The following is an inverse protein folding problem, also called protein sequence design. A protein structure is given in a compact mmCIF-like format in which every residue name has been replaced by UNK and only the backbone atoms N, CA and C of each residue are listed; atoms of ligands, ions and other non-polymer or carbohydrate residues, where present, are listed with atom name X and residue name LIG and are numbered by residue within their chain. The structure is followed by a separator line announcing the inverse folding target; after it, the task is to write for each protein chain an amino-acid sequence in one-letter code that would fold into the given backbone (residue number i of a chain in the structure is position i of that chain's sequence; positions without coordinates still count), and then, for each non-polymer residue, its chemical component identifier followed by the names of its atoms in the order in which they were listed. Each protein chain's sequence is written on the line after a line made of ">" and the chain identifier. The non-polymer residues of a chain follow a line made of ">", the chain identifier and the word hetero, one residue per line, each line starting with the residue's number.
data_IF_431422341478
#
_entry.id   IF_431422341478
#
_cell.length_a   1.000
_cell.length_b   1.000
_cell.length_c   1.000
_cell.angle_alpha   90.00
_cell.angle_beta   90.00
_cell.angle_gamma   90.00
#
_symmetry.space_group_name_H-M   'P 1'
#
loop_
_entity.id
_entity.type
_entity.pdbx_description
1 polymer ?
#
# COMPACT_ATOMS: atom_id res chain seq x y z
N UNK A 1 9.62 16.05 -29.92
CA UNK A 1 10.18 15.97 -28.30
C UNK A 1 10.23 14.50 -28.38
N UNK A 2 11.04 13.35 -28.23
CA UNK A 2 11.52 12.45 -28.12
C UNK A 2 10.86 11.90 -26.50
N UNK A 3 9.52 10.85 -26.53
CA UNK A 3 9.14 10.60 -25.21
C UNK A 3 10.36 9.80 -24.27
N UNK A 4 11.07 9.48 -24.77
CA UNK A 4 12.18 8.00 -24.21
C UNK A 4 12.47 8.41 -23.05
N UNK A 5 12.76 9.95 -22.29
CA UNK A 5 13.60 10.67 -21.58
C UNK A 5 12.79 10.75 -19.89
N UNK A 6 11.51 10.66 -19.94
CA UNK A 6 10.89 10.84 -18.48
C UNK A 6 10.53 9.50 -17.31
N UNK A 7 10.83 8.39 -18.41
CA UNK A 7 10.71 7.03 -17.25
C UNK A 7 11.49 6.64 -16.40
N UNK A 8 12.91 7.09 -17.04
CA UNK A 8 14.14 6.83 -16.32
C UNK A 8 14.47 8.02 -15.42
N UNK A 9 13.93 8.94 -14.83
CA UNK A 9 14.16 9.89 -13.90
C UNK A 9 13.41 9.63 -12.45
N UNK A 10 11.91 9.22 -12.84
CA UNK A 10 10.99 8.75 -11.45
C UNK A 10 12.03 7.96 -10.78
N UNK A 11 12.32 6.94 -11.29
CA UNK A 11 12.61 5.11 -10.69
C UNK A 11 13.71 5.43 -10.16
N UNK A 12 14.67 6.52 -10.20
CA UNK A 12 15.68 6.46 -9.80
C UNK A 12 15.73 7.89 -8.47
N UNK A 13 15.04 8.12 -8.65
CA UNK A 13 14.72 9.38 -7.23
C UNK A 13 14.04 8.59 -5.94
N UNK A 14 13.13 7.75 -5.86
CA UNK A 14 12.55 7.37 -5.02
C UNK A 14 13.84 5.99 -4.74
N UNK A 15 14.62 5.51 -4.98
CA UNK A 15 15.66 5.17 -4.23
C UNK A 15 16.43 5.67 -3.61
N UNK A 16 17.28 7.19 -3.99
CA UNK A 16 17.75 7.87 -2.92
C UNK A 16 17.44 8.47 -1.56
N UNK A 17 15.98 8.31 -1.17
CA UNK A 17 16.14 8.64 -0.09
C UNK A 17 15.73 7.12 0.67
N UNK A 18 15.92 6.14 0.57
CA UNK A 18 16.22 4.91 1.51
C UNK A 18 17.31 4.96 1.75
N UNK A 19 18.37 5.88 1.72
CA UNK A 19 19.41 5.69 1.99
C UNK A 19 20.10 6.95 2.62
N UNK A 20 19.75 7.89 3.43
CA UNK A 20 19.99 8.95 3.90
C UNK A 20 20.16 9.39 5.89
N UNK A 21 19.60 8.20 6.32
CA UNK A 21 20.07 8.20 7.82
C UNK A 21 21.31 7.40 8.16
N UNK A 22 21.95 8.45 8.29
CA UNK A 22 23.19 7.86 9.17
C UNK A 22 23.58 8.78 10.04
N UNK A 23 23.94 8.75 11.21
CA UNK A 23 24.43 10.20 12.36
C UNK A 23 26.11 9.88 12.05
N UNK A 24 25.99 11.23 11.25
CA UNK A 24 27.67 11.23 11.52
C UNK A 24 27.47 12.30 12.69
N UNK A 25 28.44 11.48 13.57
CA UNK A 25 29.49 12.25 14.68
C UNK A 25 30.08 13.45 14.20
N UNK A 26 30.45 14.80 14.22
CA UNK A 26 31.37 15.18 14.32
C UNK A 26 32.38 15.70 15.13
N UNK A 27 33.38 14.87 14.98
CA UNK A 27 35.06 15.43 15.95
C UNK A 27 35.18 16.58 16.04
N UNK A 28 35.09 16.83 17.03
CA UNK A 28 35.05 18.76 17.63
C UNK A 28 37.26 17.89 17.61
N UNK A 29 37.59 19.49 17.42
CA UNK A 29 39.24 19.28 17.58
C UNK A 29 39.96 19.34 18.95
N UNK A 30 40.72 18.29 19.26
CA UNK A 30 41.48 17.94 20.67
C UNK A 30 42.39 18.91 21.84
N UNK A 31 41.85 19.93 22.63
CA UNK A 31 42.21 20.39 23.07
C UNK A 31 41.74 21.25 23.72
N UNK A 32 42.08 20.62 25.41
CA UNK A 32 41.37 21.67 26.57
C UNK A 32 42.35 22.05 27.93
N UNK A 33 42.64 23.27 28.22
CA UNK A 33 43.28 24.01 29.81
C UNK A 33 42.09 23.06 30.96
N UNK A 34 42.62 22.49 31.95
CA UNK A 34 41.68 22.75 33.38
C UNK A 34 41.54 23.74 33.81
N UNK A 35 40.04 24.03 34.29
CA UNK A 35 39.81 25.30 34.77
C UNK A 35 41.14 25.01 36.22
N UNK A 36 41.85 25.95 36.81
CA UNK A 36 42.21 26.55 37.91
C UNK A 36 41.42 26.76 39.11
N UNK A 37 40.73 26.05 39.73
CA UNK A 37 39.22 26.16 40.85
C UNK A 37 39.53 27.92 41.18
N UNK A 38 39.53 28.75 40.78
CA UNK A 38 39.11 29.97 41.30
C UNK A 38 40.27 30.60 42.60
N UNK A 39 41.43 29.96 42.22
CA UNK A 39 42.34 30.67 43.45
C UNK A 39 44.17 32.36 42.60
N UNK A 40 43.59 33.02 42.79
CA UNK A 40 44.83 33.94 42.92
C UNK A 40 45.34 33.83 43.76
N UNK A 41 46.51 33.24 43.90
CA UNK A 41 47.59 33.27 45.11
C UNK A 41 48.23 34.65 44.65
N UNK A 42 48.20 35.24 46.01
CA UNK A 42 49.61 36.92 45.56
C UNK A 42 50.17 36.80 46.83
N UNK A 43 50.97 35.72 47.30
CA UNK A 43 51.92 35.65 48.12
C UNK A 43 53.71 35.80 47.35
N UNK A 44 54.35 37.28 47.60
CA UNK A 44 55.77 36.74 47.49
C UNK A 44 56.32 37.38 46.01
N UNK A 45 56.87 38.95 46.68
CA UNK A 45 57.75 39.65 46.09
C UNK A 45 59.44 39.32 46.96
N UNK A 46 60.02 38.82 45.83
CA UNK A 46 61.82 39.06 46.82
C UNK A 46 61.74 37.40 47.29
N UNK A 47 61.75 36.20 46.69
CA UNK A 47 62.16 34.69 47.06
C UNK A 47 62.06 33.93 45.57
N UNK A 48 63.25 33.28 45.09
CA UNK A 48 63.30 32.61 44.10
C UNK A 48 62.26 31.36 43.95
N UNK A 49 61.32 32.13 43.34
CA UNK A 49 60.30 30.95 42.28
C UNK A 49 58.64 31.88 42.34
N UNK A 50 58.78 32.33 40.66
CA UNK A 50 57.22 32.81 40.44
C UNK A 50 56.71 31.76 39.90
N UNK A 51 56.00 30.32 39.97
CA UNK A 51 55.77 29.75 39.34
C UNK A 51 55.10 30.06 38.22
N UNK A 52 55.20 29.59 36.75
CA UNK A 52 53.78 29.16 35.98
C UNK A 52 53.03 28.42 37.08
N UNK A 53 51.51 28.35 36.06
CA UNK A 53 50.65 27.69 36.90
C UNK A 53 50.97 26.71 36.40
N UNK A 54 51.03 25.74 37.46
CA UNK A 54 52.06 24.43 37.86
C UNK A 54 50.81 22.91 37.00
N UNK A 55 50.69 23.08 36.57
CA UNK A 55 50.20 21.69 35.95
C UNK A 55 51.53 21.37 35.00
N UNK A 56 51.03 20.01 35.76
CA UNK A 56 51.97 19.02 35.00
C UNK A 56 51.72 18.67 33.45
N UNK A 57 52.22 18.89 32.70
CA UNK A 57 51.96 18.46 31.16
C UNK A 57 52.42 16.68 31.00
N UNK A 58 50.93 16.12 31.56
CA UNK A 58 50.69 14.43 31.37
C UNK A 58 50.19 14.42 30.38
N UNK A 59 51.55 13.26 29.36
CA UNK A 59 50.88 12.68 28.60
C UNK A 59 49.36 12.08 29.28
N UNK A 60 48.12 11.85 27.95
CA UNK A 60 47.15 10.99 27.64
C UNK A 60 47.97 9.80 28.10
N UNK A 61 47.66 8.94 29.40
CA UNK A 61 47.64 7.49 28.72
C UNK A 61 47.46 6.87 27.51
N UNK A 62 48.53 6.07 27.12
CA UNK A 62 48.18 5.78 25.54
C UNK A 62 47.46 4.78 26.14
N UNK A 63 45.68 5.15 25.31
CA UNK A 63 44.77 4.37 25.54
C UNK A 63 45.03 3.11 24.68
N UNK A 64 44.94 1.58 25.86
CA UNK A 64 44.59 -0.06 25.14
C UNK A 64 43.32 0.61 23.97
N UNK A 65 43.91 0.73 23.01
CA UNK A 65 43.15 0.27 21.90
C UNK A 65 42.72 -0.77 22.13
N UNK A 66 41.45 -0.97 22.97
CA UNK A 66 40.51 -2.13 22.47
C UNK A 66 40.25 -2.11 21.30
N UNK A 67 41.18 -2.91 20.16
CA UNK A 67 40.26 -3.37 18.54
C UNK A 67 38.90 -2.93 18.89
N UNK A 68 38.71 -2.04 17.82
CA UNK A 68 37.40 -1.40 17.83
C UNK A 68 36.55 -2.69 17.53
N UNK A 69 35.32 -3.82 18.26
CA UNK A 69 35.06 -4.57 17.43
C UNK A 69 34.45 -4.15 16.46
N UNK A 70 34.51 -4.81 15.40
CA UNK A 70 33.50 -4.00 14.51
C UNK A 70 32.21 -4.70 14.54
N UNK A 71 31.13 -3.02 14.29
CA UNK A 71 30.21 -3.85 14.97
C UNK A 71 29.84 -4.90 13.88
N UNK A 72 29.00 -5.95 14.30
CA UNK A 72 28.79 -7.05 13.99
C UNK A 72 27.84 -6.74 13.18
N UNK A 73 27.87 -6.40 11.69
CA UNK A 73 26.87 -6.05 10.67
C UNK A 73 25.68 -7.26 10.56
N UNK A 74 25.04 -7.23 11.56
CA UNK A 74 23.83 -8.66 10.83
C UNK A 74 23.16 -7.79 9.17
N UNK A 75 23.22 -8.49 8.74
CA UNK A 75 22.40 -8.30 7.44
C UNK A 75 20.81 -7.57 7.76
N UNK A 76 20.07 -6.69 7.25
CA UNK A 76 18.94 -6.35 7.51
C UNK A 76 18.04 -7.00 6.46
N UNK A 77 17.77 -8.54 7.26
CA UNK A 77 17.06 -9.19 6.60
C UNK A 77 15.92 -8.61 6.77
N UNK A 78 14.96 -8.60 5.25
CA UNK A 78 13.88 -8.22 5.11
C UNK A 78 12.86 -9.37 5.78
N UNK A 79 11.77 -8.70 7.10
CA UNK A 79 10.53 -9.84 7.39
C UNK A 79 10.02 -10.55 6.29
N UNK A 80 9.73 -11.49 6.43
CA UNK A 80 8.71 -12.50 4.94
C UNK A 80 7.95 -11.84 4.92
N UNK A 81 7.01 -11.08 4.38
CA UNK A 81 5.78 -10.70 4.14
C UNK A 81 4.94 -11.85 4.58
N UNK A 82 3.49 -11.98 5.25
CA UNK A 82 2.68 -12.47 5.59
C UNK A 82 1.51 -12.94 4.32
N UNK A 83 1.45 -11.57 3.71
CA UNK A 83 0.99 -11.78 2.27
C UNK A 83 1.59 -11.03 1.37
N UNK A 84 1.96 -11.48 0.69
CA UNK A 84 2.04 -10.64 -1.05
C UNK A 84 1.63 -11.67 -2.28
N UNK A 85 1.22 -10.01 -2.93
CA UNK A 85 0.40 -11.07 -4.08
C UNK A 85 0.59 -9.90 -5.23
N UNK A 86 0.80 -10.66 -6.28
CA UNK A 86 1.08 -9.49 -7.79
C UNK A 86 -0.30 -10.80 -8.79
N UNK A 87 -1.39 -9.23 -8.67
CA UNK A 87 -2.56 -9.99 -9.33
C UNK A 87 -2.53 -9.28 -10.66
N UNK A 88 -3.27 -9.66 -11.79
CA UNK A 88 -3.28 -9.09 -13.19
C UNK A 88 -4.49 -10.49 -13.94
N UNK A 89 -5.33 -9.83 -14.27
CA UNK A 89 -6.46 -10.69 -14.72
C UNK A 89 -6.97 -10.38 -16.59
N UNK A 90 -7.59 -11.40 -16.80
CA UNK A 90 -7.90 -10.92 -18.40
C UNK A 90 -9.48 -11.14 -18.43
N UNK A 91 -10.52 -10.22 -18.70
CA UNK A 91 -11.64 -10.30 -19.10
C UNK A 91 -12.07 -11.16 -20.09
N UNK A 92 -12.57 -12.34 -19.80
CA UNK A 92 -13.13 -13.36 -21.06
C UNK A 92 -14.11 -12.91 -21.91
N UNK A 93 -15.04 -12.74 -21.22
CA UNK A 93 -16.76 -12.17 -21.59
C UNK A 93 -17.24 -11.37 -20.88
N UNK A 94 -17.79 -10.09 -21.26
CA UNK A 94 -18.78 -9.05 -20.56
C UNK A 94 -20.03 -8.77 -21.33
N UNK A 95 -20.95 -8.44 -20.94
CA UNK A 95 -22.08 -7.63 -21.85
C UNK A 95 -22.06 -6.41 -21.06
N UNK A 96 -21.41 -6.17 -19.62
CA UNK A 96 -20.83 -4.96 -18.74
C UNK A 96 -19.61 -4.44 -18.78
N UNK A 97 -19.34 -3.48 -19.93
CA UNK A 97 -18.25 -3.12 -19.58
C UNK A 97 -17.98 -1.73 -18.57
N UNK A 98 -17.51 -2.31 -17.34
CA UNK A 98 -17.43 -1.34 -16.45
C UNK A 98 -17.07 -2.26 -15.05
N UNK A 99 -16.11 -2.00 -14.47
CA UNK A 99 -15.71 -2.24 -12.95
C UNK A 99 -15.90 -3.58 -12.43
N UNK A 100 -15.35 -4.38 -12.79
CA UNK A 100 -15.19 -6.08 -11.96
C UNK A 100 -13.96 -5.74 -10.63
N UNK A 101 -14.08 -6.88 -9.93
CA UNK A 101 -13.90 -6.67 -8.00
C UNK A 101 -12.22 -6.40 -8.39
N UNK A 102 -11.62 -6.41 -9.30
CA UNK A 102 -9.98 -6.35 -8.91
C UNK A 102 -9.68 -5.32 -10.56
N UNK A 103 -10.79 -4.66 -11.21
CA UNK A 103 -9.60 -3.67 -11.69
C UNK A 103 -8.83 -4.03 -13.34
N UNK A 104 -8.49 -5.04 -13.36
CA UNK A 104 -7.28 -5.62 -13.76
C UNK A 104 -7.50 -6.44 -14.93
N UNK A 105 -7.81 -6.22 -16.19
CA UNK A 105 -8.06 -7.16 -17.02
C UNK A 105 -7.37 -6.46 -18.53
N UNK A 106 -6.53 -7.67 -19.20
CA UNK A 106 -5.60 -7.11 -20.66
C UNK A 106 -6.71 -6.89 -21.69
N UNK A 107 -7.61 -7.18 -21.99
CA UNK A 107 -8.69 -7.24 -22.62
C UNK A 107 -9.38 -5.71 -22.78
N UNK A 108 -9.96 -5.16 -21.68
CA UNK A 108 -10.71 -4.16 -21.44
C UNK A 108 -9.90 -3.01 -20.59
N UNK A 109 -9.71 -3.20 -19.84
CA UNK A 109 -8.70 -2.67 -18.27
C UNK A 109 -7.90 -3.20 -17.59
N UNK A 110 -6.49 -3.26 -18.94
CA UNK A 110 -5.06 -3.60 -18.10
C UNK A 110 -4.71 -2.76 -16.94
N UNK A 111 -4.59 -3.90 -15.35
CA UNK A 111 -4.20 -3.06 -14.49
C UNK A 111 -3.29 -4.47 -13.84
N UNK A 112 -2.29 -3.85 -13.08
CA UNK A 112 -1.55 -4.70 -12.29
C UNK A 112 -1.91 -4.06 -10.70
N UNK A 113 -2.06 -5.10 -9.78
CA UNK A 113 -1.83 -4.63 -8.02
C UNK A 113 -1.21 -5.60 -7.21
N UNK A 114 -0.20 -4.81 -6.61
CA UNK A 114 0.49 -4.99 -5.76
C UNK A 114 -0.10 -5.01 -4.22
N UNK A 115 -0.08 -6.07 -3.59
CA UNK A 115 -0.31 -5.88 -2.29
C UNK A 115 1.04 -6.42 -1.23
N UNK A 116 1.47 -5.57 -0.79
CA UNK A 116 3.04 -6.43 -0.23
C UNK A 116 2.47 -6.40 1.84
N UNK A 117 2.61 -7.16 2.51
CA UNK A 117 2.39 -6.87 4.28
C UNK A 117 3.95 -7.09 4.89
N UNK A 118 3.69 -6.62 6.19
CA UNK A 118 4.97 -6.59 6.98
C UNK A 118 6.31 -5.86 6.37
N UNK A 119 5.94 -4.90 5.29
CA UNK A 119 7.02 -4.24 4.51
C UNK A 119 8.03 -3.37 5.33
N UNK A 120 7.41 -2.65 6.58
CA UNK A 120 8.49 -1.67 7.45
C UNK A 120 7.52 -1.94 8.84
N UNK A 121 6.96 -2.48 9.00
CA UNK A 121 6.44 -3.19 10.50
C UNK A 121 5.65 -3.72 10.27
N UNK A 122 5.56 -5.20 11.67
CA UNK A 122 4.61 -5.86 12.19
C UNK A 122 3.06 -5.32 11.80
N UNK A 123 2.26 -5.82 11.14
CA UNK A 123 0.74 -5.72 10.92
C UNK A 123 0.17 -4.07 9.84
N UNK A 124 1.78 -3.94 9.27
CA UNK A 124 1.61 -2.98 8.32
C UNK A 124 1.92 -3.32 6.66
N UNK A 125 0.45 -3.02 6.52
CA UNK A 125 0.01 -3.66 5.06
C UNK A 125 0.32 -2.48 3.84
N UNK A 126 0.95 -2.50 2.57
CA UNK A 126 1.15 -1.34 1.94
C UNK A 126 0.34 -2.27 0.55
N UNK A 127 0.06 -1.59 -0.20
CA UNK A 127 -1.23 -2.04 -1.40
C UNK A 127 -0.92 -1.07 -2.55
N UNK A 128 -0.34 -0.86 -3.80
CA UNK A 128 -0.67 0.02 -4.82
C UNK A 128 -0.90 -0.56 -5.95
N UNK A 129 -1.41 -0.20 -7.29
CA UNK A 129 -1.90 -0.89 -7.91
C UNK A 129 -1.61 0.80 -9.32
N UNK A 130 -1.68 -0.11 -10.30
CA UNK A 130 -1.68 0.64 -11.72
C UNK A 130 -2.82 -0.15 -12.78
N UNK A 131 -4.29 0.98 -13.17
CA UNK A 131 -4.86 0.48 -13.99
C UNK A 131 -5.18 1.22 -14.95
N UNK A 132 -5.28 0.65 -16.39
CA UNK A 132 -5.83 1.94 -16.80
C UNK A 132 -6.96 1.29 -17.86
N UNK A 133 -8.32 2.65 -17.62
CA UNK A 133 -9.41 2.48 -18.16
C UNK A 133 -10.04 3.82 -18.68
N UNK A 134 -10.94 3.72 -19.72
CA UNK A 134 -11.23 5.01 -20.07
C UNK A 134 -10.39 5.58 -20.81
N UNK A 135 -9.12 5.51 -21.01
CA UNK A 135 -8.37 5.87 -21.94
C UNK A 135 -7.35 6.70 -20.73
N UNK A 136 -7.86 6.51 -19.49
CA UNK A 136 -7.09 6.98 -18.39
C UNK A 136 -6.16 6.08 -17.90
N UNK A 137 -4.96 6.32 -16.95
CA UNK A 137 -4.30 5.84 -15.84
C UNK A 137 -4.65 6.13 -14.36
N UNK A 138 -5.21 5.05 -13.56
CA UNK A 138 -5.41 5.06 -12.58
C UNK A 138 -4.30 4.53 -11.80
N UNK A 139 -3.73 5.69 -11.42
CA UNK A 139 -2.58 4.88 -10.09
C UNK A 139 -3.45 5.05 -8.61
N UNK A 140 -3.35 4.02 -7.92
CA UNK A 140 -3.56 4.18 -6.32
C UNK A 140 -2.14 3.27 -5.49
N UNK A 141 -2.38 4.04 -4.32
CA UNK A 141 -1.10 3.64 -3.59
C UNK A 141 -1.95 3.76 -2.07
N UNK A 142 -1.74 2.78 -0.85
CA UNK A 142 -2.77 2.84 0.24
C UNK A 142 -1.87 2.36 0.99
N UNK A 143 -2.09 2.65 2.31
CA UNK A 143 -1.24 1.75 3.84
C UNK A 143 -2.45 1.41 4.69
N UNK A 144 -2.43 0.12 5.48
CA UNK A 144 -3.22 -0.17 6.36
C UNK A 144 -2.82 -0.76 7.47
N UNK A 145 -3.62 -0.91 8.62
CA UNK A 145 -3.52 -1.26 9.83
C UNK A 145 -3.69 -2.93 10.02
N UNK A 146 -3.62 -4.34 9.66
CA UNK A 146 -4.17 -5.39 10.00
C UNK A 146 -3.97 -5.83 11.27
N UNK A 147 -4.01 -5.88 12.50
CA UNK A 147 -3.27 -6.89 13.48
C UNK A 147 -3.52 -8.24 13.75
N UNK A 148 -2.44 -9.05 13.14
CA UNK A 148 -2.31 -10.05 13.37
C UNK A 148 -2.30 -11.36 14.46
N UNK A 149 -2.96 -10.71 15.28
CA UNK A 149 -2.81 -11.59 16.80
C UNK A 149 -4.04 -11.49 17.58
N UNK A 150 -5.52 -11.54 16.63
CA UNK A 150 -6.56 -11.19 17.18
C UNK A 150 -7.52 -12.14 16.67
N UNK A 151 -8.38 -12.58 17.36
CA UNK A 151 -9.18 -13.74 17.22
C UNK A 151 -10.16 -13.53 16.12
N UNK A 152 -10.83 -12.38 15.70
CA UNK A 152 -11.46 -11.12 14.39
C UNK A 152 -10.09 -10.44 14.48
N UNK A 153 -9.93 -10.51 12.88
CA UNK A 153 -9.17 -9.65 12.46
C UNK A 153 -9.90 -7.95 12.41
N UNK A 154 -9.43 -7.15 12.96
CA UNK A 154 -10.08 -5.60 12.67
C UNK A 154 -8.96 -4.68 12.23
N UNK A 155 -9.14 -4.38 10.74
CA UNK A 155 -7.78 -3.45 10.16
C UNK A 155 -8.89 -1.69 9.82
N UNK A 156 -7.35 -0.97 9.42
CA UNK A 156 -8.05 0.10 8.90
C UNK A 156 -6.89 0.62 8.00
N UNK A 157 -7.73 1.27 6.70
CA UNK A 157 -6.47 1.64 5.45
C UNK A 157 -6.84 2.73 4.73
N UNK A 158 -6.30 3.68 4.55
CA UNK A 158 -6.27 4.74 3.81
C UNK A 158 -5.32 4.67 2.33
N UNK A 159 -6.10 5.23 1.60
CA UNK A 159 -5.52 5.22 0.08
C UNK A 159 -5.76 6.76 -0.74
N UNK A 160 -5.11 6.90 -1.54
CA UNK A 160 -4.52 8.43 -2.68
C UNK A 160 -4.63 7.72 -3.66
N UNK A 161 -5.87 8.07 -4.49
CA UNK A 161 -6.14 7.44 -5.88
C UNK A 161 -5.96 9.12 -6.93
N UNK A 162 -4.90 8.87 -7.87
CA UNK A 162 -5.00 10.02 -8.86
C UNK A 162 -5.03 8.99 -10.30
N UNK A 163 -5.46 10.15 -10.63
CA UNK A 163 -5.97 9.87 -12.39
C UNK A 163 -5.20 10.57 -13.26
N UNK A 164 -4.12 9.68 -13.95
CA UNK A 164 -3.30 10.57 -14.61
C UNK A 164 -3.70 11.65 -15.85
N UNK A 165 -4.72 11.53 -16.70
CA UNK A 165 -5.26 12.58 -17.58
C UNK A 165 -5.94 13.59 -17.16
N UNK A 166 -6.78 13.36 -16.77
CA UNK A 166 -7.69 14.29 -15.66
C UNK A 166 -7.13 14.89 -14.60
N UNK A 167 -5.87 14.15 -13.82
CA UNK A 167 -5.39 14.81 -12.81
C UNK A 167 -6.16 15.00 -11.50
N UNK A 168 -7.46 13.99 -11.38
CA UNK A 168 -8.34 13.97 -10.69
C UNK A 168 -7.77 13.03 -9.28
N UNK A 169 -8.05 13.28 -8.37
CA UNK A 169 -7.71 13.07 -7.28
C UNK A 169 -8.86 12.48 -5.91
N UNK A 170 -8.61 11.38 -5.13
CA UNK A 170 -9.21 10.95 -4.57
C UNK A 170 -9.08 10.01 -3.04
N UNK A 171 -9.58 10.89 -2.00
CA UNK A 171 -8.78 9.77 -0.47
C UNK A 171 -9.60 9.07 -0.42
N UNK A 172 -9.31 8.30 0.23
CA UNK A 172 -10.32 6.79 0.87
C UNK A 172 -9.65 6.51 2.01
N UNK A 173 -10.99 6.60 3.30
CA UNK A 173 -10.74 5.32 4.43
C UNK A 173 -11.40 4.30 4.41
N UNK A 174 -10.90 3.30 5.10
CA UNK A 174 -11.47 2.28 4.77
C UNK A 174 -11.52 1.46 6.28
N UNK A 175 -12.33 0.59 6.48
CA UNK A 175 -12.25 -0.02 7.90
C UNK A 175 -12.16 -2.11 7.55
N UNK A 176 -11.65 -3.06 7.85
CA UNK A 176 -12.00 -4.32 7.65
C UNK A 176 -12.01 -5.25 8.65
N UNK A 177 -13.20 -5.82 8.50
CA UNK A 177 -13.20 -7.27 9.55
C UNK A 177 -12.90 -8.59 8.99
N UNK A 178 -12.32 -9.48 9.45
CA UNK A 178 -11.86 -10.74 9.19
C UNK A 178 -12.01 -11.88 10.09
N UNK A 179 -12.75 -12.74 10.22
CA UNK A 179 -13.18 -13.96 10.33
C UNK A 179 -12.29 -15.14 10.18
N UNK A 180 -10.82 -15.30 10.53
CA UNK A 180 -10.72 -16.21 10.20
C UNK A 180 -10.96 -17.72 10.37
N UNK A 181 -12.68 -17.96 11.57
CA UNK A 181 -12.81 -19.39 11.35
C UNK A 181 -13.73 -19.73 9.99
N UNK A 182 -14.47 -18.75 9.60
CA UNK A 182 -15.33 -18.58 9.01
C UNK A 182 -14.97 -18.37 7.44
N UNK A 183 -13.71 -18.20 7.54
CA UNK A 183 -12.88 -17.37 6.54
C UNK A 183 -13.66 -16.52 5.40
N UNK A 184 -14.38 -15.26 6.29
CA UNK A 184 -14.84 -14.56 5.99
C UNK A 184 -14.67 -13.09 5.78
N UNK A 185 -14.26 -12.46 5.10
CA UNK A 185 -14.03 -10.19 4.84
C UNK A 185 -15.09 -10.02 5.22
N UNK A 186 -15.64 -8.94 5.74
CA UNK A 186 -16.01 -7.81 5.41
C UNK A 186 -15.19 -6.15 5.46
N UNK A 187 -15.85 -6.23 4.07
CA UNK A 187 -14.77 -4.63 4.35
C UNK A 187 -15.79 -3.22 3.74
N UNK A 188 -15.73 -1.52 4.89
CA UNK A 188 -16.17 -0.43 4.15
C UNK A 188 -15.25 0.67 3.93
N UNK A 189 -15.50 1.20 2.92
CA UNK A 189 -14.59 2.18 2.38
C UNK A 189 -15.55 3.18 2.40
N UNK A 190 -15.05 4.24 2.46
CA UNK A 190 -16.02 6.15 2.24
C UNK A 190 -14.48 6.84 1.46
N UNK A 191 -15.68 7.13 -0.15
CA UNK A 191 -14.34 8.09 -0.99
C UNK A 191 -14.56 9.57 -1.04
N UNK A 192 -13.93 10.21 -0.89
CA UNK A 192 -13.41 11.42 -0.73
C UNK A 192 -12.74 12.49 -2.25
N UNK A 193 -13.76 12.72 -2.83
CA UNK A 193 -13.19 13.51 -3.77
C UNK A 193 -12.24 14.56 -3.80
N UNK A 194 -11.17 15.05 -3.61
CA UNK A 194 -9.72 15.92 -3.61
C UNK A 194 -10.05 17.14 -4.56
N UNK A 195 -10.01 16.78 -6.06
CA UNK A 195 -10.32 17.13 -6.76
C UNK A 195 -11.57 17.27 -7.26
N UNK A 196 -12.31 18.32 -8.33
CA UNK A 196 -13.34 18.77 -8.51
C UNK A 196 -13.53 20.08 -7.43
N UNK A 197 -14.12 21.45 -8.14
CA UNK A 197 -14.62 22.58 -8.07
C UNK A 197 -15.64 22.75 -7.91
N UNK A 198 -16.58 21.85 -8.39
CA UNK A 198 -18.33 22.53 -8.93
C UNK A 198 -18.60 22.18 -10.36
N UNK A 199 -17.87 21.34 -11.66
CA UNK A 199 -17.78 21.22 -12.76
C UNK A 199 -18.25 19.94 -13.54
N UNK A 200 -18.94 19.73 -14.54
CA UNK A 200 -19.07 18.40 -15.08
C UNK A 200 -17.70 17.70 -14.91
N UNK A 201 -17.68 16.21 -15.44
CA UNK A 201 -16.91 15.43 -15.06
C UNK A 201 -16.10 15.15 -13.69
N UNK A 202 -16.57 15.79 -12.57
CA UNK A 202 -16.14 15.59 -11.19
C UNK A 202 -16.44 14.25 -10.53
N UNK A 203 -15.31 14.12 -9.99
CA UNK A 203 -15.85 13.07 -9.11
C UNK A 203 -16.77 12.61 -7.91
N UNK A 204 -17.20 11.52 -7.63
CA UNK A 204 -18.46 11.94 -7.04
C UNK A 204 -18.30 11.51 -5.35
N UNK A 205 -18.78 11.80 -4.76
CA UNK A 205 -18.30 11.54 -2.77
C UNK A 205 -19.26 9.64 -3.03
N UNK A 206 -18.39 8.53 -2.56
CA UNK A 206 -18.88 7.30 -2.61
C UNK A 206 -18.67 6.42 -0.96
N UNK A 207 -19.68 5.33 -1.25
CA UNK A 207 -19.22 4.45 -0.44
C UNK A 207 -19.10 2.72 -0.91
N UNK A 208 -18.33 1.77 -0.26
CA UNK A 208 -18.84 0.88 -0.32
C UNK A 208 -18.83 0.30 0.93
N UNK A 209 -19.81 -1.24 0.66
CA UNK A 209 -19.43 -2.45 1.62
C UNK A 209 -19.16 -3.55 0.32
N UNK A 210 -18.21 -4.55 1.11
CA UNK A 210 -18.15 -6.06 0.44
C UNK A 210 -17.39 -6.53 1.38
N UNK A 211 -18.43 -7.55 0.92
CA UNK A 211 -18.10 -9.03 1.81
C UNK A 211 -18.03 -10.33 0.71
N UNK A 212 -16.98 -10.94 1.29
CA UNK A 212 -15.91 -11.89 0.42
C UNK A 212 -15.29 -13.13 1.82
N UNK A 213 -15.54 -14.48 0.87
CA UNK A 213 -15.19 -15.60 1.94
C UNK A 213 -15.24 -16.86 0.98
N UNK A 214 -14.63 -17.99 1.55
CA UNK A 214 -14.72 -19.21 1.15
C UNK A 214 -16.16 -19.85 1.17
N UNK A 215 -16.07 -20.66 0.63
CA UNK A 215 -17.71 -21.70 0.18
C UNK A 215 -16.76 -22.95 0.40
N UNK A 216 -16.01 -23.33 -0.28
CA UNK A 216 -14.96 -24.61 -0.15
C UNK A 216 -13.27 -23.90 -0.37
N UNK A 217 -12.32 -24.87 0.04
CA UNK A 217 -11.12 -24.34 -0.34
C UNK A 217 -10.72 -23.57 -1.66
N UNK A 218 -11.36 -24.03 -2.69
CA UNK A 218 -11.70 -23.69 -4.28
C UNK A 218 -12.29 -22.63 -4.64
N UNK A 219 -13.67 -22.77 -4.23
CA UNK A 219 -14.45 -21.72 -4.13
C UNK A 219 -14.83 -20.50 -3.20
N UNK A 220 -14.80 -19.37 -3.57
CA UNK A 220 -15.09 -18.40 -2.94
C UNK A 220 -16.48 -17.49 -3.24
N UNK A 221 -16.91 -16.86 -2.52
CA UNK A 221 -18.01 -15.57 -2.95
C UNK A 221 -17.36 -14.42 -2.77
N UNK A 222 -17.93 -13.54 -3.68
CA UNK A 222 -17.88 -12.32 -2.84
C UNK A 222 -19.03 -10.75 -3.50
N UNK A 223 -19.35 -9.92 -2.99
CA UNK A 223 -20.11 -9.28 -2.83
C UNK A 223 -20.03 -8.03 -2.38
N UNK A 224 -20.14 -7.03 -3.60
CA UNK A 224 -20.15 -5.74 -3.67
C UNK A 224 -21.11 -4.51 -3.54
N UNK A 225 -21.32 -3.74 -2.23
CA UNK A 225 -22.56 -2.62 -2.45
C UNK A 225 -22.03 -1.46 -2.40
N UNK A 226 -21.83 -0.35 -3.55
CA UNK A 226 -21.82 0.59 -3.76
C UNK A 226 -22.76 1.77 -3.82
N UNK A 227 -22.50 2.83 -3.26
CA UNK A 227 -23.41 4.18 -3.33
C UNK A 227 -22.46 5.21 -3.86
N UNK A 228 -22.94 6.10 -4.43
CA UNK A 228 -22.60 7.15 -5.30
C UNK A 228 -23.27 8.11 -4.74
N UNK A 229 -23.40 9.27 -4.53
CA UNK A 229 -24.25 10.89 -3.79
C UNK A 229 -23.99 12.04 -4.59
N UNK A 230 -24.90 12.33 -5.19
CA UNK A 230 -25.34 13.53 -6.39
C UNK A 230 -26.18 13.62 -6.97
N UNK A 231 -26.07 14.18 -7.96
CA UNK A 231 -27.40 14.48 -9.33
C UNK A 231 -26.27 13.93 -10.49
N UNK A 232 -27.29 13.56 -11.60
CA UNK A 232 -26.59 13.13 -12.79
C UNK A 232 -24.92 12.43 -12.87
N UNK A 233 -25.26 11.18 -11.79
CA UNK A 233 -23.76 10.61 -11.51
C UNK A 233 -23.93 9.74 -13.01
N UNK A 234 -22.99 9.86 -13.53
CA UNK A 234 -22.07 8.86 -14.84
C UNK A 234 -21.34 7.60 -13.92
N UNK A 235 -22.15 6.45 -13.89
CA UNK A 235 -21.19 5.11 -13.66
C UNK A 235 -20.23 4.64 -14.30
N UNK A 236 -20.94 4.54 -15.89
CA UNK A 236 -19.69 4.25 -16.86
C UNK A 236 -20.65 4.48 -18.32
N UNK A 237 -19.55 5.37 -18.77
CA UNK A 237 -20.06 5.68 -20.22
C UNK A 237 -21.36 5.34 -21.22
N UNK A 238 -21.29 3.97 -20.97
CA UNK A 238 -22.78 3.85 -21.95
C UNK A 238 -23.76 3.75 -21.25
N UNK A 239 -23.80 4.16 -19.99
CA UNK A 239 -24.68 4.03 -19.18
C UNK A 239 -25.11 5.29 -18.97
N UNK A 240 -26.84 5.88 -18.89
CA UNK A 240 -27.57 6.92 -18.75
C UNK A 240 -27.34 7.36 -17.08
N UNK A 241 -26.87 8.75 -17.03
CA UNK A 241 -26.80 9.27 -15.40
C UNK A 241 -28.17 9.08 -14.59
N UNK A 242 -27.64 9.09 -13.16
CA UNK A 242 -28.99 8.36 -12.39
C UNK A 242 -28.02 9.46 -11.30
N UNK A 243 -29.43 9.99 -10.66
CA UNK A 243 -29.24 10.53 -9.04
C UNK A 243 -29.33 9.44 -7.78
N UNK A 244 -28.22 10.05 -7.15
CA UNK A 244 -28.13 8.98 -6.16
C UNK A 244 -27.79 7.57 -6.26
N UNK A 245 -27.04 7.42 -7.08
CA UNK A 245 -27.15 6.04 -8.02
C UNK A 245 -25.96 4.80 -7.05
N UNK A 246 -26.64 3.78 -7.77
CA UNK A 246 -26.01 2.72 -6.74
C UNK A 246 -25.64 1.70 -7.80
N UNK A 247 -24.70 0.42 -7.20
CA UNK A 247 -24.69 -0.85 -7.93
C UNK A 247 -24.08 -1.83 -6.75
N UNK A 248 -25.01 -2.56 -7.25
CA UNK A 248 -24.29 -4.14 -6.52
C UNK A 248 -23.96 -5.62 -7.61
N UNK A 249 -22.54 -5.76 -7.15
CA UNK A 249 -22.28 -7.02 -7.90
C UNK A 249 -21.96 -8.19 -6.80
N UNK A 250 -22.18 -9.26 -7.17
CA UNK A 250 -22.18 -10.62 -6.86
C UNK A 250 -21.59 -11.66 -7.73
N UNK A 251 -21.01 -12.40 -7.24
CA UNK A 251 -19.99 -13.58 -7.93
C UNK A 251 -19.49 -14.56 -7.18
N UNK A 252 -18.78 -15.65 -7.66
CA UNK A 252 -18.56 -16.86 -7.21
C UNK A 252 -16.50 -16.78 -8.08
N UNK A 253 -15.95 -17.28 -7.51
CA UNK A 253 -14.68 -17.65 -7.91
C UNK A 253 -14.28 -18.65 -7.66
N UNK A 254 -13.68 -19.52 -8.46
CA UNK A 254 -12.70 -21.06 -8.27
C UNK A 254 -11.58 -20.99 -8.97
N UNK A 255 -11.03 -21.12 -7.73
CA UNK A 255 -9.03 -20.81 -7.25
C UNK A 255 -8.76 -22.54 -7.90
N UNK A 256 -8.48 -23.14 -8.40
CA UNK A 256 -7.69 -24.46 -8.69
C UNK A 256 -6.26 -24.75 -7.98
N UNK A 257 -5.49 -23.92 -8.41
CA UNK A 257 -4.30 -23.64 -8.17
C UNK A 257 -4.26 -22.06 -7.53
N UNK A 258 -3.66 -21.88 -7.03
CA UNK A 258 -3.11 -20.29 -5.95
C UNK A 258 -2.55 -19.44 -7.05
N UNK A 259 -2.12 -19.92 -8.13
CA UNK A 259 -1.80 -18.91 -9.25
C UNK A 259 -3.10 -18.77 -10.14
N UNK A 260 -4.16 -19.35 -10.29
CA UNK A 260 -4.98 -19.24 -11.31
C UNK A 260 -6.48 -19.20 -10.23
N UNK A 261 -7.09 -18.21 -10.63
CA UNK A 261 -8.75 -18.03 -10.36
C UNK A 261 -9.62 -18.03 -11.57
N UNK A 262 -10.59 -18.55 -11.81
CA UNK A 262 -11.58 -18.31 -12.98
C UNK A 262 -12.90 -17.53 -11.77
N UNK A 263 -13.16 -16.47 -12.59
CA UNK A 263 -14.45 -15.93 -11.65
C UNK A 263 -15.90 -15.30 -12.59
N UNK A 264 -16.95 -15.43 -12.05
CA UNK A 264 -18.06 -15.15 -12.77
C UNK A 264 -18.76 -14.28 -11.53
N UNK A 265 -19.36 -13.20 -12.31
CA UNK A 265 -20.04 -11.89 -11.44
C UNK A 265 -21.24 -11.32 -12.07
N UNK A 266 -21.99 -11.43 -11.35
CA UNK A 266 -23.40 -10.77 -12.18
C UNK A 266 -23.37 -8.90 -11.54
N UNK A 267 -23.59 -7.81 -11.91
CA UNK A 267 -23.30 -6.85 -11.59
C UNK A 267 -25.16 -5.90 -12.09
N UNK A 268 -25.57 -5.32 -11.31
CA UNK A 268 -26.82 -4.78 -11.43
C UNK A 268 -26.42 -3.13 -10.92
N UNK A 269 -26.86 -2.30 -11.60
CA UNK A 269 -26.35 -0.44 -11.61
C UNK A 269 -27.73 -0.31 -11.34
N UNK A 270 -28.19 1.02 -10.46
CA UNK A 270 -29.75 1.63 -10.97
C UNK A 270 -30.14 1.42 -12.14
N UNK A 271 -31.27 1.38 -12.54
CA UNK A 271 -32.38 1.54 -13.93
C UNK A 271 -31.90 0.99 -15.09
N UNK A 272 -30.89 0.45 -14.85
CA UNK A 272 -30.30 -0.15 -15.78
C UNK A 272 -30.26 -2.17 -15.65
N UNK A 273 -29.75 -2.47 -17.10
CA UNK A 273 -29.70 -4.33 -17.12
C UNK A 273 -28.80 -4.94 -16.09
N UNK A 274 -29.01 -6.03 -15.96
CA UNK A 274 -28.44 -7.16 -15.32
C UNK A 274 -26.95 -7.43 -16.04
N UNK A 275 -25.93 -6.64 -15.79
CA UNK A 275 -24.33 -7.17 -16.75
C UNK A 275 -24.35 -8.61 -15.47
N UNK A 276 -23.32 -9.61 -17.02
CA UNK A 276 -22.66 -10.71 -16.71
C UNK A 276 -20.73 -10.73 -17.18
N UNK A 277 -20.16 -10.71 -16.02
CA UNK A 277 -18.92 -10.74 -16.43
C UNK A 277 -18.35 -11.98 -15.80
N UNK A 278 -17.62 -13.05 -16.71
CA UNK A 278 -16.57 -14.03 -16.67
C UNK A 278 -14.86 -13.52 -17.10
N UNK A 279 -14.17 -13.75 -16.09
CA UNK A 279 -12.96 -13.60 -16.07
C UNK A 279 -11.60 -14.45 -15.37
N UNK A 280 -10.26 -14.60 -15.62
CA UNK A 280 -9.71 -15.28 -15.09
C UNK A 280 -8.20 -14.25 -14.86
N UNK A 281 -8.42 -14.48 -13.64
CA UNK A 281 -7.43 -13.87 -12.60
C UNK A 281 -6.10 -14.85 -12.71
N UNK A 282 -4.86 -14.30 -12.38
CA UNK A 282 -3.28 -14.57 -12.26
C UNK A 282 -2.52 -14.02 -10.93
N UNK A 283 -2.89 -14.98 -9.67
CA UNK A 283 -2.17 -14.59 -8.53
C UNK A 283 -0.91 -15.19 -8.23
N UNK A 284 0.44 -13.95 -8.24
CA UNK A 284 1.37 -14.38 -8.23
C UNK A 284 2.02 -14.14 -7.20
N UNK A 285 2.58 -15.08 -6.07
CA UNK A 285 3.73 -14.17 -4.78
C UNK A 285 4.77 -14.90 -5.10
N UNK A 286 5.38 -13.26 -4.86
CA UNK A 286 7.14 -13.64 -5.72
C UNK A 286 7.51 -14.32 -4.34
N UNK A 287 7.30 -14.76 -2.76
CA UNK A 287 7.71 -14.88 -1.76
C UNK A 287 7.46 -16.27 -1.68
N UNK A 288 6.83 -17.25 -2.51
CA UNK A 288 6.91 -18.43 -2.37
C UNK A 288 7.45 -19.19 -3.60
N UNK A 289 7.37 -20.24 -3.29
CA UNK A 289 8.36 -21.09 -4.51
C UNK A 289 6.64 -21.50 -5.67
N UNK A 290 7.33 -21.04 -6.87
CA UNK A 290 6.56 -21.51 -7.91
C UNK A 290 6.08 -23.06 -7.97
N UNK A 291 6.22 -24.05 -8.23
CA UNK A 291 5.97 -25.40 -7.77
C UNK A 291 4.97 -25.44 -6.52
N UNK A 292 4.97 -24.53 -5.58
CA UNK A 292 3.65 -25.09 -4.50
C UNK A 292 2.61 -24.06 -4.92
N UNK A 293 2.78 -23.01 -5.83
CA UNK A 293 1.51 -22.30 -6.65
C UNK A 293 1.02 -22.70 -8.03
N UNK A 294 1.35 -23.77 -8.68
CA UNK A 294 1.02 -24.63 -9.29
C UNK A 294 -0.02 -25.84 -9.30
N UNK A 295 0.50 -26.00 -8.03
CA UNK A 295 0.07 -27.23 -7.12
C UNK A 295 -2.08 -27.67 -6.48
N UNK A 296 -2.06 -28.13 -6.85
CA UNK A 296 -3.87 -28.84 -6.97
C UNK A 296 -4.02 -28.20 -5.19
N UNK A 297 -5.31 -27.27 -5.21
CA UNK A 297 -5.42 -27.05 -3.87
C UNK A 297 -6.49 -27.84 -3.82
N UNK A 298 -6.04 -29.39 -2.84
CA UNK A 298 -6.88 -30.66 -2.60
C UNK A 298 -7.52 -30.84 -1.24
N UNK A 299 -7.15 -29.82 -0.31
CA UNK A 299 -8.26 -29.81 1.07
C UNK A 299 -7.56 -29.27 2.16
N UNK A 300 -8.14 -28.21 3.00
CA UNK A 300 -7.57 -27.55 4.38
C UNK A 300 -6.29 -26.77 4.35
N UNK A 301 -5.81 -26.10 3.12
CA UNK A 301 -5.14 -25.28 2.47
C UNK A 301 -5.80 -23.73 2.40
N UNK A 302 -6.77 -23.88 2.72
CA UNK A 302 -7.51 -21.87 1.71
C UNK A 302 -7.11 -21.36 3.51
N UNK A 303 -5.90 -20.30 3.23
CA UNK A 303 -5.98 -19.51 4.45
C UNK A 303 -6.33 -17.66 3.72
N UNK A 304 -7.02 -17.16 5.16
CA UNK A 304 -7.38 -16.03 4.65
C UNK A 304 -5.81 -14.94 4.32
N UNK A 305 -4.90 -15.79 4.56
CA UNK A 305 -3.47 -14.54 3.79
C UNK A 305 -3.61 -14.74 2.26
N UNK A 306 -4.52 -15.49 1.78
CA UNK A 306 -4.72 -15.90 0.30
C UNK A 306 -6.13 -14.94 -0.20
N UNK A 307 -6.95 -14.18 0.34
CA UNK A 307 -7.43 -12.96 0.27
C UNK A 307 -7.00 -11.96 0.07
N UNK A 308 -7.47 -10.70 -0.34
CA UNK A 308 -6.89 -9.57 -0.87
C UNK A 308 -6.75 -9.04 0.79
N UNK A 309 -5.97 -8.53 1.62
CA UNK A 309 -5.45 -7.55 2.67
C UNK A 309 -6.55 -6.00 2.94
N UNK A 310 -6.79 -5.58 1.80
CA UNK A 310 -8.16 -4.14 2.04
C UNK A 310 -8.60 -4.19 0.34
N UNK A 311 -9.93 -5.07 0.39
CA UNK A 311 -11.01 -5.37 -0.66
C UNK A 311 -11.70 -3.51 -0.69
N UNK A 312 -11.40 -2.26 -1.59
CA UNK A 312 -12.11 -1.57 -1.99
C UNK A 312 -12.82 -1.30 -4.06
N UNK A 313 -13.21 -0.55 -3.50
CA UNK A 313 -14.25 0.30 -4.96
C UNK A 313 -12.90 0.65 -5.83
N UNK A 314 -12.50 0.32 -7.69
CA UNK A 314 -12.09 1.32 -7.59
C UNK A 314 -12.82 2.06 -8.89
N UNK A 315 -14.01 2.18 -8.53
CA UNK A 315 -15.36 2.81 -9.26
C UNK A 315 -14.77 4.47 -9.06
N UNK A 316 -14.54 5.36 -10.30
CA UNK A 316 -14.35 6.21 -10.07
C UNK A 316 -16.11 6.55 -10.95
N UNK A 317 -16.69 7.16 -10.26
CA UNK A 317 -18.51 7.43 -10.56
C UNK A 317 -17.78 9.11 -10.71
N UNK A 318 -18.54 9.75 -11.77
CA UNK A 318 -18.33 11.15 -11.71
C UNK A 318 -19.91 12.33 -12.01
N UNK A 319 -19.86 13.52 -12.02
CA UNK A 319 -20.81 14.26 -12.87
C UNK A 319 -21.02 13.91 -14.34
N UNK A 320 -22.06 13.48 -14.85
CA UNK A 320 -21.64 14.13 -16.62
C UNK A 320 -21.58 14.89 -17.09
N UNK A 321 -20.67 14.93 -17.81
CA UNK A 321 -21.17 15.97 -19.36
C UNK A 321 -22.09 16.32 -19.74
N UNK A 322 -22.84 17.72 -19.91
CA UNK A 322 -23.73 18.08 -20.58
C UNK A 322 -23.57 18.24 -22.13
#
# INVERSE_FOLDING_TARGET
>A
MNPSGLFSAVLLSSMALLLSLSPLIHAAEDKYYSESGGKISNEGYWGKKRGHVGGEEKRKPTLILEEPEEPEFTPFSFPKPLYSNLSFGFQLHSNYDDYDRHGTSLASNPGLDYVLDNVFADDLVWQANIDYKNEDILISNGIGILPEDSLIGVGVNAFWDVEMNSGNHRLSLGSKYDDPNYIFNLSSNIYFPLSGKGSEDDLVNSIDIRAEGAITPTVQFHSSLEFFFGDDIQINDDYDPTNNSHKFTAGLDYTPIPLLQLGVEATKVQDHDVGYGVYLYFNYDPWRPLNEQLELILDNGFSMQQMIPFSRSKVLARTAEQ
#
